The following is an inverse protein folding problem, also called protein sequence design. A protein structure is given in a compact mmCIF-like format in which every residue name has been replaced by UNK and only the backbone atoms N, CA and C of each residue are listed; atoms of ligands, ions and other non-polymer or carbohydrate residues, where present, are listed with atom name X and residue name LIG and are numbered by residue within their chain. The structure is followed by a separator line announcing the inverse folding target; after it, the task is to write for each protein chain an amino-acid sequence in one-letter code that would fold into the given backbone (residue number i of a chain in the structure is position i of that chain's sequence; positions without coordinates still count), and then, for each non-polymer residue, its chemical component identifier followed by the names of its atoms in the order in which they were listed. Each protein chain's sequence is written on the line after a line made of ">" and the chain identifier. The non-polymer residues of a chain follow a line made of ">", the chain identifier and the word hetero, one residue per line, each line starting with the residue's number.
data_IF_480304481275
#
_entry.id   IF_480304481275
#
_cell.length_a   1.000
_cell.length_b   1.000
_cell.length_c   1.000
_cell.angle_alpha   90.00
_cell.angle_beta   90.00
_cell.angle_gamma   90.00
#
_symmetry.space_group_name_H-M   'P 1'
#
loop_
_entity.id
_entity.type
_entity.pdbx_description
1 polymer ?
#
# COMPACT_ATOMS: atom_id res chain seq x y z
N UNK A 1 16.63 0.41 14.93
CA UNK A 1 16.81 0.55 13.55
C UNK A 1 15.52 1.82 13.00
N UNK A 2 15.91 2.68 11.88
CA UNK A 2 14.32 3.21 11.64
C UNK A 2 13.10 2.25 11.25
N UNK A 3 11.75 2.65 11.34
CA UNK A 3 11.17 2.00 10.87
C UNK A 3 10.74 2.19 9.25
N UNK A 4 10.50 1.52 8.38
CA UNK A 4 9.89 1.61 7.11
C UNK A 4 8.84 1.33 6.55
N UNK A 5 8.15 2.34 5.95
CA UNK A 5 6.59 1.95 6.26
C UNK A 5 5.95 2.26 4.60
N UNK A 6 5.60 0.95 4.28
CA UNK A 6 5.15 0.60 2.58
C UNK A 6 3.60 0.24 2.99
N UNK A 7 2.94 1.27 1.88
CA UNK A 7 1.83 1.16 1.81
C UNK A 7 1.88 0.22 0.28
N UNK A 8 0.75 -1.25 0.57
CA UNK A 8 0.68 -1.85 -0.71
C UNK A 8 -0.78 -1.79 -0.59
N UNK A 9 -1.19 -1.34 -2.25
CA UNK A 9 -2.27 -1.08 -2.86
C UNK A 9 -2.52 -1.58 -4.52
N UNK A 10 -3.98 -1.79 -4.56
CA UNK A 10 -4.03 -2.35 -6.01
C UNK A 10 -5.45 -2.42 -6.11
N UNK A 11 -5.84 -2.68 -7.73
CA UNK A 11 -7.71 -3.04 -7.54
C UNK A 11 -8.04 -4.04 -7.00
N UNK A 12 -9.22 -4.20 -6.60
CA UNK A 12 -10.31 -4.77 -5.47
C UNK A 12 -9.86 -5.93 -5.96
N UNK A 13 -9.67 -6.64 -7.00
CA UNK A 13 -9.62 -7.57 -8.18
C UNK A 13 -8.67 -8.86 -7.77
N UNK A 14 -7.61 -7.90 -7.76
CA UNK A 14 -5.96 -8.41 -7.39
C UNK A 14 -6.17 -9.33 -6.31
N UNK A 15 -5.53 -10.43 -6.94
CA UNK A 15 -5.56 -11.90 -5.85
C UNK A 15 -4.73 -13.27 -6.21
N UNK A 16 -3.50 -12.48 -6.10
CA UNK A 16 -2.18 -12.87 -6.78
C UNK A 16 -1.12 -12.65 -5.66
N UNK A 17 -1.42 -13.45 -5.15
CA UNK A 17 -0.13 -13.26 -3.09
C UNK A 17 0.75 -13.84 -3.40
N UNK A 18 0.79 -15.00 -4.39
CA UNK A 18 2.50 -15.03 -4.23
C UNK A 18 3.36 -14.11 -5.11
N UNK A 19 2.67 -13.89 -6.29
CA UNK A 19 3.35 -12.29 -7.10
C UNK A 19 3.65 -11.09 -5.82
N UNK A 20 2.96 -11.30 -5.05
CA UNK A 20 2.55 -9.52 -4.18
C UNK A 20 4.02 -10.07 -3.16
N UNK A 21 3.96 -11.11 -2.46
CA UNK A 21 4.91 -11.95 -1.73
C UNK A 21 6.50 -11.55 -2.11
N UNK A 22 6.79 -11.88 -3.21
CA UNK A 22 7.88 -11.83 -4.07
C UNK A 22 8.55 -10.60 -4.33
N UNK A 23 7.54 -9.60 -4.89
CA UNK A 23 7.35 -8.12 -4.80
C UNK A 23 7.67 -7.78 -3.60
N UNK A 24 7.43 -8.11 -2.17
CA UNK A 24 7.76 -7.37 -1.88
C UNK A 24 8.85 -7.22 -1.12
N UNK A 25 8.95 -9.12 -0.81
CA UNK A 25 10.54 -9.73 -0.87
C UNK A 25 11.17 -9.21 -1.18
N UNK A 26 11.41 -9.12 -2.82
CA UNK A 26 12.31 -8.18 -3.32
C UNK A 26 12.49 -6.55 -2.78
N UNK A 27 11.58 -5.80 -2.61
CA UNK A 27 11.36 -4.85 -2.76
C UNK A 27 12.54 -4.55 -0.85
N UNK A 28 12.45 -5.73 -0.31
CA UNK A 28 12.90 -5.54 1.29
C UNK A 28 14.76 -5.61 0.96
N UNK A 29 14.99 -6.97 0.12
CA UNK A 29 16.58 -6.84 -0.02
C UNK A 29 16.96 -6.23 -0.67
N UNK A 30 16.40 -4.91 -1.67
CA UNK A 30 17.05 -4.19 -2.62
C UNK A 30 17.28 -2.83 -2.08
N UNK A 31 16.16 -2.29 -1.35
CA UNK A 31 15.65 -0.93 -1.17
C UNK A 31 15.76 -0.69 0.21
N UNK A 32 16.17 -1.49 1.51
CA UNK A 32 15.42 -1.01 2.89
C UNK A 32 16.43 -1.49 3.67
N UNK A 33 17.94 -1.73 3.59
CA UNK A 33 18.53 -2.09 3.93
C UNK A 33 19.02 -1.68 5.84
N UNK A 34 18.58 -2.44 6.51
CA UNK A 34 18.85 -2.00 7.92
C UNK A 34 17.74 -1.28 8.39
N UNK A 35 16.34 -1.24 8.01
CA UNK A 35 15.40 -0.93 8.52
C UNK A 35 14.43 -2.12 9.04
N UNK A 36 13.43 -1.63 9.90
CA UNK A 36 12.27 -2.57 10.10
C UNK A 36 10.93 -2.35 9.34
N UNK A 37 10.74 -3.28 8.30
CA UNK A 37 9.86 -2.93 7.65
C UNK A 37 8.22 -3.19 8.28
N UNK A 38 7.53 -2.22 7.86
CA UNK A 38 6.30 -2.26 8.33
C UNK A 38 4.94 -2.04 7.12
N UNK A 39 3.88 -2.51 7.23
CA UNK A 39 2.91 -2.52 6.11
C UNK A 39 2.01 -1.17 6.92
N UNK A 40 1.75 -0.15 5.52
CA UNK A 40 0.20 0.58 5.80
C UNK A 40 -0.58 0.06 4.66
N UNK A 41 -1.74 -0.24 5.81
CA UNK A 41 -3.21 -1.01 5.02
C UNK A 41 -4.34 -0.04 5.07
N UNK A 42 -5.17 0.44 4.18
CA UNK A 42 -6.21 1.76 4.20
C UNK A 42 -7.91 -0.08 4.30
N UNK A 43 -7.56 -1.10 4.69
CA UNK A 43 -8.55 -2.13 4.24
C UNK A 43 -9.65 -2.10 3.14
N UNK A 44 -8.92 -1.94 2.38
CA UNK A 44 -9.26 -2.08 0.48
C UNK A 44 -9.10 -3.55 0.48
N UNK A 45 -10.07 -4.14 0.00
CA UNK A 45 -10.04 -5.79 -0.62
C UNK A 45 -9.12 -5.26 -1.78
N UNK A 46 -8.87 -6.99 -2.46
CA UNK A 46 -7.65 -6.59 -3.10
C UNK A 46 -6.02 -6.66 -2.62
N UNK A 47 -5.33 -6.41 -3.42
CA UNK A 47 -3.75 -6.04 -2.86
C UNK A 47 -3.47 -5.64 -1.61
N UNK A 48 -4.60 -4.39 -0.81
CA UNK A 48 -4.42 -3.82 0.12
C UNK A 48 -4.39 -4.81 1.59
N UNK A 49 -5.44 -5.88 1.09
CA UNK A 49 -5.77 -7.21 2.19
C UNK A 49 -4.77 -7.86 2.33
N UNK A 50 -4.48 -8.07 0.79
CA UNK A 50 -3.16 -9.04 0.61
C UNK A 50 -1.70 -8.51 1.04
N UNK A 51 -1.36 -7.62 1.39
CA UNK A 51 -0.24 -6.78 1.90
C UNK A 51 -0.61 -7.32 3.36
N UNK A 52 -1.55 -6.88 4.20
CA UNK A 52 -1.92 -6.78 5.62
C UNK A 52 -1.86 -8.42 5.98
N UNK A 53 -2.19 -9.13 4.98
CA UNK A 53 -1.83 -10.60 5.46
C UNK A 53 -0.32 -10.93 5.00
N UNK A 54 -0.13 -10.44 4.42
CA UNK A 54 1.70 -10.76 3.95
C UNK A 54 2.40 -10.15 5.36
N UNK A 55 2.32 -8.94 5.94
CA UNK A 55 2.51 -8.20 7.25
C UNK A 55 1.90 -9.53 8.35
N UNK A 56 1.09 -10.11 8.93
CA UNK A 56 0.86 -10.80 9.55
C UNK A 56 1.09 -12.03 9.39
N UNK A 57 1.26 -12.78 8.15
CA UNK A 57 2.32 -14.02 8.37
C UNK A 57 3.65 -13.72 8.66
N UNK A 58 3.87 -12.56 8.35
CA UNK A 58 5.68 -12.35 9.10
C UNK A 58 6.04 -11.87 10.27
N UNK A 59 4.58 -11.40 11.00
CA UNK A 59 4.48 -10.84 12.26
C UNK A 59 5.30 -9.19 12.16
N UNK A 60 5.04 -8.40 10.95
CA UNK A 60 5.37 -7.13 11.00
C UNK A 60 4.59 -6.69 11.06
N UNK A 61 4.64 -5.31 11.97
CA UNK A 61 3.96 -4.44 12.14
C UNK A 61 2.80 -3.93 10.96
N UNK A 62 1.63 -3.60 11.67
CA UNK A 62 0.70 -2.97 10.43
C UNK A 62 0.05 -1.69 10.91
N UNK A 63 -0.02 -0.54 10.13
CA UNK A 63 -0.73 0.53 10.63
C UNK A 63 -1.91 1.24 9.65
N UNK A 64 -3.05 0.34 10.42
CA UNK A 64 -4.44 0.46 9.84
C UNK A 64 -5.02 2.13 9.31
N UNK A 65 -5.42 2.29 8.36
CA UNK A 65 -6.38 3.64 8.15
C UNK A 65 -7.58 3.31 7.03
N UNK A 66 -8.52 2.54 7.68
CA UNK A 66 -9.76 2.73 7.42
C UNK A 66 -10.72 3.89 7.06
N UNK A 67 -11.30 3.62 5.63
CA UNK A 67 -11.92 4.80 5.00
C UNK A 67 -13.19 4.95 6.08
N UNK A 68 -13.19 6.26 6.41
CA UNK A 68 -14.32 6.26 7.20
C UNK A 68 -15.58 6.72 6.07
N UNK A 69 -16.38 5.84 5.82
CA UNK A 69 -17.61 6.43 4.80
C UNK A 69 -19.12 7.14 5.29
N UNK A 70 -18.74 6.85 6.63
CA UNK A 70 -19.99 7.23 7.15
C UNK A 70 -20.24 8.84 7.15
N UNK A 71 -19.09 9.31 7.74
CA UNK A 71 -18.79 11.13 7.13
C UNK A 71 -18.61 11.81 6.11
N UNK A 72 -17.46 10.73 5.55
CA UNK A 72 -17.07 11.41 4.30
C UNK A 72 -17.91 10.87 2.67
N UNK A 73 -18.54 9.86 3.02
CA UNK A 73 -19.03 8.92 1.68
C UNK A 73 -18.19 9.30 0.96
N UNK A 74 -18.23 8.98 -0.39
CA UNK A 74 -17.67 8.93 -1.94
C UNK A 74 -15.70 9.32 -1.38
N UNK A 75 -15.74 10.81 -0.59
CA UNK A 75 -14.71 11.43 -0.32
C UNK A 75 -13.81 10.58 0.37
N UNK A 76 -14.71 9.71 1.09
CA UNK A 76 -13.65 8.61 2.26
C UNK A 76 -12.32 8.22 1.68
N UNK A 77 -12.46 7.23 0.72
CA UNK A 77 -11.86 6.85 -0.03
C UNK A 77 -10.71 7.60 -0.35
N UNK A 78 -10.91 8.93 -0.66
CA UNK A 78 -9.21 9.48 -1.20
C UNK A 78 -8.73 10.41 -0.03
N UNK A 79 -9.22 10.77 1.26
CA UNK A 79 -9.05 11.40 2.08
C UNK A 79 -8.09 10.28 2.75
N UNK A 80 -8.43 9.10 3.39
CA UNK A 80 -7.94 8.01 3.82
C UNK A 80 -6.42 7.38 2.63
N UNK A 81 -6.71 7.74 0.85
CA UNK A 81 -5.38 7.45 0.23
C UNK A 81 -4.23 8.76 0.61
N UNK A 82 -4.73 10.03 1.27
CA UNK A 82 -3.83 11.19 1.47
C UNK A 82 -3.37 10.94 3.12
N UNK A 83 -4.15 10.48 3.92
CA UNK A 83 -3.60 10.20 5.21
C UNK A 83 -2.71 9.31 5.44
N UNK A 84 -2.71 7.84 4.93
CA UNK A 84 -2.03 6.71 4.11
C UNK A 84 -0.70 7.58 3.60
N UNK A 85 -0.90 8.07 2.40
CA UNK A 85 0.76 8.61 2.26
C UNK A 85 1.34 9.69 2.77
N UNK A 86 0.55 10.51 3.90
CA UNK A 86 1.63 11.59 4.28
C UNK A 86 2.25 10.74 5.75
N UNK A 87 1.84 9.50 5.95
CA UNK A 87 2.41 8.56 6.61
C UNK A 87 3.20 7.99 6.51
N UNK A 88 3.31 7.03 5.50
CA UNK A 88 3.81 5.86 4.88
C UNK A 88 5.34 6.89 3.90
N UNK A 89 6.24 5.92 4.10
CA UNK A 89 7.50 6.25 3.09
C UNK A 89 7.81 5.86 1.75
N UNK A 90 6.99 5.21 0.93
CA UNK A 90 6.73 4.76 -0.29
C UNK A 90 5.23 3.62 -0.21
N UNK A 91 5.47 3.32 -1.64
CA UNK A 91 4.40 2.50 -1.82
C UNK A 91 4.88 1.49 -2.92
N UNK A 92 3.81 0.51 -3.03
CA UNK A 92 4.11 -0.90 -4.30
C UNK A 92 2.56 -1.09 -4.46
N UNK A 93 2.41 -0.52 -5.59
CA UNK A 93 1.20 -0.35 -6.26
C UNK A 93 1.21 -1.74 -7.56
N UNK A 94 0.24 -2.33 -7.24
CA UNK A 94 -0.40 -3.31 -8.43
C UNK A 94 -1.45 -2.64 -8.83
N UNK A 95 -1.29 -2.26 -10.44
CA UNK A 95 -2.28 -1.70 -11.09
C UNK A 95 -2.36 -2.07 -12.51
N UNK A 96 -3.96 -2.71 -12.78
CA UNK A 96 -4.35 -3.13 -13.89
C UNK A 96 -4.47 -1.84 -15.29
N UNK A 97 -4.32 -0.50 -14.92
CA UNK A 97 -4.28 0.47 -15.21
C UNK A 97 -5.91 1.34 -15.45
N UNK A 98 -6.74 0.76 -15.08
CA UNK A 98 -7.98 0.86 -14.64
C UNK A 98 -8.46 1.68 -13.72
N UNK A 99 -7.84 1.10 -13.01
CA UNK A 99 -8.13 1.07 -11.44
C UNK A 99 -7.95 2.54 -10.49
N UNK A 100 -9.43 3.13 -10.63
CA UNK A 100 -8.98 4.59 -10.06
C UNK A 100 -8.30 4.90 -8.86
N UNK A 101 -8.91 4.22 -8.12
CA UNK A 101 -8.15 4.03 -6.77
C UNK A 101 -6.72 4.30 -6.46
N UNK A 102 -6.34 3.15 -7.58
CA UNK A 102 -4.96 2.72 -7.59
C UNK A 102 -4.13 3.62 -8.30
N UNK A 103 -4.90 4.26 -9.22
CA UNK A 103 -4.56 5.42 -9.47
C UNK A 103 -4.18 6.80 -8.86
N UNK A 104 -4.69 7.29 -8.54
CA UNK A 104 -5.16 8.27 -7.28
C UNK A 104 -4.14 7.75 -6.22
N UNK A 105 -4.18 6.56 -5.86
CA UNK A 105 -2.64 6.46 -4.54
C UNK A 105 -1.73 6.80 -5.03
N UNK A 106 -0.99 6.52 -6.68
CA UNK A 106 0.32 6.50 -6.77
C UNK A 106 0.43 8.10 -6.76
N UNK A 107 -0.70 8.77 -7.47
CA UNK A 107 -0.45 10.27 -8.08
C UNK A 107 -0.64 10.81 -6.46
N UNK A 108 -0.94 10.76 -5.44
CA UNK A 108 -0.69 11.19 -4.43
C UNK A 108 0.01 11.19 -3.43
N UNK A 109 1.03 9.91 -3.63
CA UNK A 109 2.84 9.73 -3.54
C UNK A 109 3.60 10.09 -4.21
N UNK A 110 3.07 10.37 -5.83
CA UNK A 110 4.07 11.18 -5.91
C UNK A 110 3.55 12.62 -5.79
N UNK A 111 2.91 13.16 -5.89
CA UNK A 111 2.51 14.77 -5.20
C UNK A 111 3.35 14.98 -4.23
N UNK A 112 3.73 13.96 -3.11
CA UNK A 112 4.25 14.65 -1.74
C UNK A 112 5.84 14.27 -1.97
N UNK A 113 6.34 13.83 -3.54
CA UNK A 113 7.37 13.43 -3.90
C UNK A 113 8.39 11.77 -2.83
N UNK A 114 7.75 10.79 -2.58
CA UNK A 114 7.46 9.93 -1.90
C UNK A 114 8.01 8.36 -3.29
N UNK A 115 8.56 7.66 -3.00
CA UNK A 115 9.15 6.50 -3.34
C UNK A 115 7.59 5.38 -4.48
N UNK A 116 7.75 5.37 -5.21
CA UNK A 116 6.63 4.78 -5.58
C UNK A 116 7.00 3.29 -6.76
N UNK A 117 6.98 2.34 -6.52
CA UNK A 117 6.89 1.41 -7.49
C UNK A 117 5.45 0.42 -8.05
N UNK A 118 5.37 0.17 -9.64
CA UNK A 118 4.20 0.15 -9.98
C UNK A 118 4.74 -1.13 -10.63
N UNK A 119 3.61 -2.19 -10.20
CA UNK A 119 3.19 -3.52 -11.25
C UNK A 119 2.34 -3.78 -12.10
N UNK A 120 2.45 -3.94 -13.34
CA UNK A 120 1.63 -3.95 -13.49
C UNK A 120 0.84 -5.39 -14.28
N UNK A 121 -0.72 -5.79 -14.15
CA UNK A 121 -0.99 -6.88 -14.59
C UNK A 121 -2.18 -6.82 -15.02
#
# INVERSE_FOLDING_TARGET
>A
MSEFKLIVAGGRDFQDYPALCLAIDSLWAHHIPGQQPSIVCGKARGADMLGYRYAVERGLAVHEFPADWDTHGKKAGHLRNHEMAVFADGLLAFWDKESRGTRDMIATMKRLGKKTKTIYY
#
